data_IF_363743380335
#
_entry.id   IF_363743380335
#
_cell.length_a   1.000
_cell.length_b   1.000
_cell.length_c   1.000
_cell.angle_alpha   90.00
_cell.angle_beta   90.00
_cell.angle_gamma   90.00
#
_symmetry.space_group_name_H-M   'P 1'
#
loop_
_entity.id
_entity.type
_entity.pdbx_description
1 polymer ?
#
# COMPACT_ATOMS: atom_id res chain seq x y z
N UNK A 1 -10.01 -13.54 3.07
CA UNK A 1 -10.02 -12.33 2.70
C UNK A 1 -8.38 -11.41 2.47
N UNK A 2 -8.71 -10.97 0.94
CA UNK A 2 -7.18 -10.47 0.73
C UNK A 2 -6.77 -8.87 0.52
N UNK A 3 -6.24 -8.64 1.61
CA UNK A 3 -5.61 -7.29 1.03
C UNK A 3 -4.23 -7.00 0.88
N UNK A 4 -4.04 -5.97 0.05
CA UNK A 4 -2.41 -5.53 -0.60
C UNK A 4 -2.00 -4.61 0.54
N UNK A 5 -0.49 -4.51 0.68
CA UNK A 5 -0.07 -3.61 1.78
C UNK A 5 1.16 -3.17 0.49
N UNK A 6 1.37 -1.53 0.49
CA UNK A 6 1.92 -1.02 -0.42
C UNK A 6 3.36 -0.26 1.02
N UNK A 7 3.08 0.11 1.96
CA UNK A 7 3.82 0.82 3.07
C UNK A 7 3.89 0.49 4.28
N UNK A 8 3.60 0.97 5.34
CA UNK A 8 4.32 0.60 6.56
C UNK A 8 3.66 -0.10 7.14
N UNK A 9 2.92 -1.17 6.31
CA UNK A 9 2.51 -2.54 6.98
C UNK A 9 3.19 -3.50 6.07
N UNK A 10 4.12 -3.82 5.33
CA UNK A 10 5.22 -3.90 4.51
C UNK A 10 5.84 -4.87 5.59
N UNK A 11 6.41 -6.07 5.75
CA UNK A 11 7.02 -7.22 6.32
C UNK A 11 8.43 -6.31 6.94
N UNK A 12 8.68 -6.32 8.58
CA UNK A 12 9.85 -5.15 8.70
C UNK A 12 9.52 -3.83 8.80
N UNK A 13 8.51 -3.59 8.56
CA UNK A 13 8.03 -2.16 8.56
C UNK A 13 6.57 -1.56 9.94
N UNK A 14 7.01 -0.29 10.43
CA UNK A 14 6.44 -0.15 11.26
C UNK A 14 5.37 -0.70 11.73
N UNK A 15 4.11 -0.58 10.96
CA UNK A 15 2.76 -1.09 11.24
C UNK A 15 2.53 -2.56 11.01
N UNK A 16 3.76 -3.15 10.78
CA UNK A 16 3.40 -5.20 10.41
C UNK A 16 2.95 -5.55 11.40
N UNK A 17 3.64 -5.15 12.59
CA UNK A 17 2.28 -5.36 14.31
C UNK A 17 0.49 -5.82 13.67
N UNK A 18 0.25 -4.94 13.19
CA UNK A 18 -1.27 -4.67 13.02
C UNK A 18 -1.91 -6.06 12.10
N UNK A 19 -0.86 -6.83 11.30
CA UNK A 19 -1.57 -7.64 10.20
C UNK A 19 -1.01 -8.73 11.17
N UNK A 20 0.41 -8.94 11.81
CA UNK A 20 0.68 -10.52 12.27
C UNK A 20 -0.23 -10.80 13.68
N UNK A 21 -0.55 -9.79 14.36
CA UNK A 21 -1.41 -9.75 15.76
C UNK A 21 -2.96 -10.23 14.97
N UNK A 22 -3.03 -9.63 14.12
CA UNK A 22 -4.66 -10.56 12.97
C UNK A 22 -4.17 -11.90 12.35
N UNK A 23 -2.92 -12.42 12.80
CA UNK A 23 -2.51 -13.63 12.00
C UNK A 23 -2.56 -13.86 10.46
N UNK A 24 -2.63 -12.64 9.66
CA UNK A 24 -2.04 -12.30 8.63
C UNK A 24 -1.68 -13.33 7.68
N UNK A 25 -1.76 -14.50 6.63
CA UNK A 25 -0.86 -15.13 6.13
C UNK A 25 -0.21 -14.20 4.83
N UNK A 26 1.05 -14.22 4.46
CA UNK A 26 1.44 -13.46 3.31
C UNK A 26 1.15 -14.56 2.19
N UNK A 27 0.21 -14.34 0.99
CA UNK A 27 0.18 -14.91 -0.07
C UNK A 27 1.36 -14.58 -1.10
N UNK A 28 1.19 -13.66 -1.25
CA UNK A 28 2.29 -13.48 -2.14
C UNK A 28 3.42 -11.67 -1.92
N UNK A 29 4.54 -11.74 -2.97
CA UNK A 29 5.21 -10.19 -2.75
C UNK A 29 4.99 -10.01 -4.30
N UNK A 30 4.55 -9.06 -4.74
CA UNK A 30 4.11 -8.85 -6.20
C UNK A 30 3.72 -7.47 -6.47
N UNK A 31 3.70 -6.84 -7.78
CA UNK A 31 3.23 -5.78 -8.27
C UNK A 31 2.01 -5.31 -8.63
N UNK A 32 1.45 -4.13 -8.15
CA UNK A 32 0.44 -3.35 -9.30
C UNK A 32 0.45 -3.64 -10.63
N UNK A 33 -0.78 -3.38 -11.50
CA UNK A 33 -0.27 -2.60 -12.88
C UNK A 33 0.32 -1.78 -13.24
N UNK A 34 0.64 -1.03 -14.48
CA UNK A 34 1.70 0.37 -14.91
C UNK A 34 0.61 1.33 -14.67
N UNK A 35 -0.56 1.26 -13.77
CA UNK A 35 -1.77 2.40 -14.12
C UNK A 35 -1.51 2.83 -12.37
N UNK A 36 -0.58 3.11 -11.45
CA UNK A 36 -0.67 3.47 -9.83
C UNK A 36 0.78 4.89 -10.05
N UNK A 37 0.62 5.24 -9.23
CA UNK A 37 1.43 6.48 -8.61
C UNK A 37 1.44 6.48 -6.77
N UNK A 38 3.02 6.83 -6.79
CA UNK A 38 3.09 6.41 -5.29
C UNK A 38 4.09 7.38 -4.76
N UNK A 39 3.16 8.11 -3.54
CA UNK A 39 3.43 9.86 -3.03
C UNK A 39 4.09 9.24 -1.53
N UNK A 40 5.13 9.44 -1.03
CA UNK A 40 5.73 9.98 0.45
C UNK A 40 4.63 11.26 0.95
N UNK A 41 3.71 10.55 2.04
CA UNK A 41 2.88 11.20 2.97
C UNK A 41 3.57 12.61 3.63
N UNK A 42 3.21 13.73 3.58
CA UNK A 42 3.78 14.73 4.37
C UNK A 42 2.94 14.60 6.01
N UNK A 43 3.65 14.63 7.17
CA UNK A 43 3.38 14.98 8.24
C UNK A 43 2.72 13.90 8.98
N UNK A 44 3.14 12.68 8.43
CA UNK A 44 2.62 11.00 8.93
C UNK A 44 3.83 10.54 9.72
N UNK A 45 3.12 10.34 10.97
CA UNK A 45 3.92 9.67 11.81
C UNK A 45 3.30 7.99 12.38
N UNK A 46 3.77 6.66 12.05
CA UNK A 46 5.16 6.39 11.27
C UNK A 46 4.66 6.85 9.74
N UNK A 47 5.73 7.26 9.17
CA UNK A 47 6.14 7.86 7.71
C UNK A 47 5.39 6.79 6.53
N UNK A 48 4.26 7.38 5.94
CA UNK A 48 4.03 6.41 5.05
C UNK A 48 3.27 6.72 4.20
N UNK A 49 3.57 6.37 2.58
CA UNK A 49 3.04 6.17 1.22
C UNK A 49 1.96 6.47 1.23
N UNK A 50 1.08 7.22 -0.08
CA UNK A 50 -0.15 6.59 -0.50
C UNK A 50 -0.19 6.71 -2.17
N UNK A 51 -0.86 5.39 -2.68
CA UNK A 51 -1.00 4.95 -3.67
C UNK A 51 -2.40 5.26 -4.58
N UNK A 52 -2.49 5.84 -5.61
CA UNK A 52 -3.08 6.50 -6.41
C UNK A 52 -3.12 5.64 -7.75
N UNK A 53 -4.25 5.45 -7.98
CA UNK A 53 -4.25 4.73 -9.39
C UNK A 53 -4.63 5.96 -10.20
N UNK A 54 -4.01 5.58 -11.31
CA UNK A 54 -3.99 6.73 -12.46
C UNK A 54 -4.51 6.35 -14.13
N UNK A 55 -4.90 7.06 -15.24
CA UNK A 55 -5.29 6.97 -16.56
C UNK A 55 -4.21 5.93 -17.07
N UNK A 56 -3.06 6.70 -17.37
CA UNK A 56 -1.68 6.48 -17.71
C UNK A 56 -0.65 5.18 -17.53
N UNK A 57 -0.61 4.69 -17.88
CA UNK A 57 0.82 3.59 -17.76
C UNK A 57 2.11 5.29 -17.14
N UNK A 58 2.69 4.47 -16.52
CA UNK A 58 3.69 5.28 -16.00
C UNK A 58 5.13 4.55 -15.84
N UNK A 59 4.94 3.66 -14.95
CA UNK A 59 6.37 2.32 -14.78
C UNK A 59 6.18 0.75 -14.86
N UNK A 60 6.94 0.14 -14.21
CA UNK A 60 6.50 -1.14 -14.01
C UNK A 60 5.28 -1.70 -12.96
N UNK A 61 4.34 -0.51 -12.44
CA UNK A 61 4.00 -1.07 -11.09
C UNK A 61 4.27 -0.79 -9.91
N UNK A 62 3.74 -1.07 -9.20
CA UNK A 62 4.43 -0.46 -7.70
C UNK A 62 4.23 -1.78 -6.53
N UNK A 63 5.63 -2.43 -6.12
CA UNK A 63 5.48 -3.62 -5.33
C UNK A 63 4.37 -3.31 -3.92
N UNK A 64 3.71 -4.67 -3.86
CA UNK A 64 3.22 -4.50 -2.61
C UNK A 64 2.89 -6.07 -2.44
N UNK A 65 2.80 -6.37 -0.68
CA UNK A 65 2.66 -7.99 -0.52
C UNK A 65 0.88 -8.08 0.14
N UNK A 66 0.99 -9.35 -0.78
CA UNK A 66 -0.78 -9.62 -0.63
C UNK A 66 -0.72 -10.44 0.63
N UNK A 67 -2.09 -9.91 1.51
CA UNK A 67 -2.09 -10.70 2.97
C UNK A 67 -3.28 -11.69 2.54
N UNK A 68 -3.83 -12.32 3.43
CA UNK A 68 -4.91 -13.50 3.92
C UNK A 68 -5.39 -13.17 4.86
N UNK A 69 -6.88 -12.75 5.52
CA UNK A 69 -7.15 -12.57 6.69
C UNK A 69 -8.50 -13.60 6.78
N UNK A 70 -9.04 -14.30 7.84
CA UNK A 70 -10.29 -14.75 8.27
C UNK A 70 -11.00 -13.16 8.10
N UNK A 71 -12.77 -13.24 7.92
CA UNK A 71 -13.06 -11.69 7.72
C UNK A 71 -12.88 -11.58 9.18
N UNK A 72 -13.46 -11.61 10.17
CA UNK A 72 -13.25 -10.81 11.71
C UNK A 72 -11.98 -9.82 11.70
N UNK A 73 -11.08 -10.67 11.42
CA UNK A 73 -9.92 -10.24 11.68
C UNK A 73 -9.65 -8.81 10.38
N UNK A 74 -10.27 -9.48 9.43
CA UNK A 74 -10.37 -8.42 8.17
C UNK A 74 -10.93 -6.81 8.59
N UNK A 75 -12.31 -7.26 9.21
CA UNK A 75 -12.94 -5.91 9.40
C UNK A 75 -11.93 -5.15 11.16
N UNK A 76 -11.69 -6.15 11.83
CA UNK A 76 -10.76 -5.32 12.29
C UNK A 76 -9.54 -4.46 12.46
N UNK A 77 -8.89 -4.65 11.24
CA UNK A 77 -8.11 -3.95 10.63
C UNK A 77 -8.12 -3.07 9.68
N UNK A 78 -9.53 -3.21 9.10
CA UNK A 78 -9.65 -2.03 7.95
C UNK A 78 -10.54 -1.22 9.23
N UNK A 79 -11.07 -1.16 10.46
CA UNK A 79 -11.10 -0.21 11.53
C UNK A 79 -10.25 0.93 12.06
N UNK A 80 -8.94 0.37 11.74
CA UNK A 80 -7.55 0.97 12.02
C UNK A 80 -7.25 1.67 10.85
N UNK A 81 -7.80 2.40 9.93
CA UNK A 81 -7.88 2.77 9.27
C UNK A 81 -7.81 4.17 9.16
N UNK A 82 -7.02 5.46 9.71
CA UNK A 82 -7.35 6.65 9.64
C UNK A 82 -7.65 7.61 8.25
N UNK A 83 -8.03 8.53 7.97
CA UNK A 83 -7.91 9.14 7.00
C UNK A 83 -6.59 9.88 7.11
N UNK A 84 -5.46 10.44 5.76
CA UNK A 84 -6.39 9.95 4.78
C UNK A 84 -6.29 8.81 3.58
N UNK A 85 -6.63 7.57 4.60
CA UNK A 85 -6.10 6.43 3.63
C UNK A 85 -7.85 5.98 3.72
N UNK A 86 -7.80 5.33 2.24
CA UNK A 86 -9.03 4.63 1.93
C UNK A 86 -8.59 3.00 1.23
N UNK A 87 -10.04 2.53 1.86
CA UNK A 87 -9.34 1.10 0.56
C UNK A 87 -10.70 1.35 -0.32
N UNK A 88 -9.36 1.39 -1.62
CA UNK A 88 -9.68 0.75 -3.07
C UNK A 88 -9.48 -0.87 -3.59
N UNK A 89 -9.65 -0.95 -4.71
CA UNK A 89 -9.53 -2.25 -5.75
C UNK A 89 -8.15 -1.86 -6.58
N UNK A 90 -7.69 -2.93 -5.94
CA UNK A 90 -5.78 -2.96 -6.44
C UNK A 90 -5.79 -4.16 -7.70
N UNK A 91 -5.39 -3.21 -8.54
CA UNK A 91 -5.45 -4.54 -10.28
C UNK A 91 -3.47 -4.68 -9.71
N UNK A 92 -3.34 -6.19 -9.98
CA UNK A 92 -2.15 -6.59 -10.13
C UNK A 92 -1.36 -6.79 -10.70
N UNK A 93 0.07 -6.87 -11.53
CA UNK A 93 0.16 -7.99 -12.57
C UNK A 93 0.01 -8.94 -12.31
N UNK A 94 -0.51 -9.72 -11.56
CA UNK A 94 -1.21 -11.17 -12.01
C UNK A 94 -2.14 -11.48 -12.50
N UNK A 95 -3.02 -10.03 -12.77
CA UNK A 95 -4.54 -10.26 -13.43
C UNK A 95 -5.21 -10.17 -12.43
N UNK A 96 -4.93 -10.69 -11.02
CA UNK A 96 -5.92 -10.57 -9.93
C UNK A 96 -6.46 -9.13 -9.33
N UNK A 97 -7.66 -8.83 -9.21
CA UNK A 97 -7.65 -7.48 -8.15
C UNK A 97 -8.45 -7.90 -7.15
N UNK A 98 -7.64 -7.14 -5.93
CA UNK A 98 -7.88 -7.32 -4.52
C UNK A 98 -8.09 -5.75 -3.78
N UNK A 99 -8.83 -6.08 -2.81
CA UNK A 99 -8.26 -5.03 -1.79
C UNK A 99 -7.43 -4.29 -1.05
N UNK A 100 -7.03 -2.87 -1.53
CA UNK A 100 -5.87 -2.23 -0.68
C UNK A 100 -5.93 -0.89 -0.51
N UNK A 101 -4.86 -0.51 0.02
CA UNK A 101 -4.71 0.72 0.41
C UNK A 101 -4.34 1.96 -0.60
N UNK A 102 -5.40 2.66 -0.54
CA UNK A 102 -5.53 4.05 -1.50
C UNK A 102 -5.17 4.99 -0.74
N UNK A 103 -4.70 6.67 -1.44
CA UNK A 103 -4.92 7.59 -0.60
C UNK A 103 -5.49 8.73 -1.03
N UNK A 104 -6.60 9.44 0.30
CA UNK A 104 -7.53 10.57 -0.78
C UNK A 104 -6.74 11.48 -1.34
N UNK A 105 -6.99 12.45 -2.54
CA UNK A 105 -6.34 12.95 -3.45
C UNK A 105 -5.51 14.38 -2.71
N UNK A 106 -6.33 15.15 -2.04
CA UNK A 106 -5.53 15.80 -1.54
C UNK A 106 -5.00 16.18 -0.69
N UNK A 107 -4.13 14.34 0.13
CA UNK A 107 -3.36 13.92 0.88
C UNK A 107 -2.30 13.87 -0.59
N UNK A 108 -2.34 14.01 -1.53
CA UNK A 108 -1.12 14.15 -2.49
C UNK A 108 -0.47 15.35 -2.76
N UNK A 109 -1.25 16.09 -2.27
CA UNK A 109 -0.86 17.91 -2.69
C UNK A 109 0.66 18.11 -1.72
N UNK A 110 1.68 18.42 -2.01
CA UNK A 110 2.57 19.17 -1.98
C UNK A 110 3.49 17.66 -1.54
N UNK A 111 3.13 16.58 -1.38
CA UNK A 111 3.94 15.13 -1.29
C UNK A 111 4.87 15.09 -2.72
N UNK A 112 5.90 13.99 -1.84
CA UNK A 112 6.55 13.81 -2.95
C UNK A 112 6.13 12.83 -3.73
N UNK A 113 6.66 12.91 -4.96
CA UNK A 113 6.10 11.43 -5.94
C UNK A 113 7.16 10.67 -6.07
N UNK A 114 7.30 9.03 -5.59
CA UNK A 114 8.42 8.22 -5.65
C UNK A 114 7.67 6.78 -6.41
N UNK A 115 7.08 7.30 -7.70
CA UNK A 115 6.91 5.76 -8.67
C UNK A 115 7.57 5.36 -9.05
N UNK A 116 9.01 6.57 -9.35
CA UNK A 116 10.57 6.01 -9.91
C UNK A 116 10.97 4.82 -9.22
N UNK A 117 10.86 5.19 -7.82
CA UNK A 117 11.39 3.88 -7.06
C UNK A 117 10.85 2.58 -7.09
N UNK A 118 9.45 2.10 -7.53
CA UNK A 118 8.57 1.26 -7.98
C UNK A 118 8.46 0.55 -6.70
N UNK A 119 8.26 0.93 -5.47
CA UNK A 119 8.14 0.72 -4.06
C UNK A 119 8.42 1.77 -2.69
N UNK A 120 7.83 0.78 -1.95
CA UNK A 120 7.85 2.16 -0.36
C UNK A 120 9.73 1.70 0.04
N UNK A 121 9.47 0.21 0.20
CA UNK A 121 11.10 -0.09 0.60
C UNK A 121 12.40 0.43 -0.27
N UNK A 122 12.39 0.51 -1.18
CA UNK A 122 13.33 1.31 -2.46
C UNK A 122 13.59 2.42 -2.15
N UNK A 123 12.32 3.08 -2.13
CA UNK A 123 12.43 4.98 -1.87
C UNK A 123 13.14 5.07 -0.45
N UNK A 124 12.40 4.01 0.49
CA UNK A 124 13.59 4.16 2.66
C UNK A 124 14.94 3.99 2.00
N UNK A 125 15.30 2.67 1.06
CA UNK A 125 16.48 2.93 0.97
C UNK A 125 17.38 4.12 0.26
N UNK A 126 16.63 4.81 -0.46
CA UNK A 126 17.57 5.74 -1.04
C UNK A 126 17.92 6.85 -0.65
N UNK A 127 16.74 7.18 0.76
CA UNK A 127 16.79 8.57 1.58
C UNK A 127 17.66 8.03 3.08
N UNK A 128 18.24 6.66 2.85
CA UNK A 128 18.40 5.82 4.20
C UNK A 128 19.49 4.54 4.00
#
# INVERSE_FOLDING_TARGET
MKIAVVGAHLRGQPLYGQLSERNARLLAVTRTVAKYKLYALKGTIPAKPGLVRVGEPQAKGIEVEVYEMDPANYASFVDLIPPPMALGNLELDTGETVKGFIVEGYATEGATEITEFGGWRSYLKSIG
#
